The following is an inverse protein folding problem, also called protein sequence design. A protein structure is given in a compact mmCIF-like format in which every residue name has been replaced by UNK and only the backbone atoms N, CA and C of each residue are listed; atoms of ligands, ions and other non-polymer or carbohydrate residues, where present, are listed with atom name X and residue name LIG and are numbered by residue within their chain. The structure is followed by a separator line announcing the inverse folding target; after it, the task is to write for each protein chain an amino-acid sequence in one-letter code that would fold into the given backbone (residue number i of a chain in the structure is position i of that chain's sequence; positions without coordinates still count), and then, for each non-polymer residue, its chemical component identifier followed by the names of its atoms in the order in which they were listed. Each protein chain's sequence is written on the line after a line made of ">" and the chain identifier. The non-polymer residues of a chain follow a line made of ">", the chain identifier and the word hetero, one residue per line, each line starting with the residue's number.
data_IF_314222092389
#
_entry.id   IF_314222092389
#
_cell.length_a   1.000
_cell.length_b   1.000
_cell.length_c   1.000
_cell.angle_alpha   90.00
_cell.angle_beta   90.00
_cell.angle_gamma   90.00
#
_symmetry.space_group_name_H-M   'P 1'
#
loop_
_entity.id
_entity.type
_entity.pdbx_description
1 polymer ?
#
# COMPACT_ATOMS: atom_id res chain seq x y z
N UNK A 1 11.19 -18.22 23.44
CA UNK A 1 10.77 -16.98 24.22
C UNK A 1 11.86 -15.76 23.46
N UNK A 2 10.95 -15.39 22.80
CA UNK A 2 11.66 -13.69 22.34
C UNK A 2 12.42 -12.79 23.10
N UNK A 3 13.78 -12.76 23.43
CA UNK A 3 14.22 -11.66 23.81
C UNK A 3 14.58 -10.22 23.05
N UNK A 4 12.80 -9.81 22.82
CA UNK A 4 13.53 -8.46 21.66
C UNK A 4 13.19 -7.32 22.83
N UNK A 5 13.83 -6.38 22.80
CA UNK A 5 13.95 -5.46 23.54
C UNK A 5 12.75 -4.37 23.26
N UNK A 6 12.03 -3.81 24.57
CA UNK A 6 10.88 -3.24 24.29
C UNK A 6 10.74 -2.00 23.34
N UNK A 7 12.12 -1.64 23.04
CA UNK A 7 12.28 -0.12 22.43
C UNK A 7 12.04 -0.41 20.49
N UNK A 8 12.60 -1.41 20.76
CA UNK A 8 12.01 -2.41 18.98
C UNK A 8 10.64 -2.25 18.30
N UNK A 9 9.54 -2.28 19.34
CA UNK A 9 8.15 -2.22 19.47
C UNK A 9 8.08 -0.99 19.03
N UNK A 10 8.28 0.25 19.36
CA UNK A 10 8.11 1.47 19.40
C UNK A 10 8.73 2.04 18.32
N UNK A 11 9.91 2.15 18.22
CA UNK A 11 10.77 2.41 16.63
C UNK A 11 10.10 1.40 15.50
N UNK A 12 9.20 0.44 15.43
CA UNK A 12 8.53 -0.49 14.89
C UNK A 12 7.00 0.30 14.30
N UNK A 13 6.74 0.55 15.67
CA UNK A 13 5.18 1.37 15.43
C UNK A 13 5.46 2.58 14.70
N UNK A 14 5.94 3.66 15.04
CA UNK A 14 6.51 4.87 14.52
C UNK A 14 6.96 4.80 12.85
N UNK A 15 7.91 3.94 12.58
CA UNK A 15 8.62 3.84 11.36
C UNK A 15 7.56 3.06 10.31
N UNK A 16 6.96 2.48 10.92
CA UNK A 16 6.02 1.69 9.70
C UNK A 16 4.88 2.09 9.48
N UNK A 17 3.82 2.50 10.62
CA UNK A 17 2.72 2.80 10.38
C UNK A 17 2.20 3.44 9.08
N UNK A 18 2.63 4.41 8.78
CA UNK A 18 2.26 5.07 7.48
C UNK A 18 2.76 5.20 6.57
N UNK A 19 4.01 4.46 6.19
CA UNK A 19 4.98 3.93 5.46
C UNK A 19 4.13 2.91 4.10
N UNK A 20 2.81 1.91 4.81
CA UNK A 20 2.62 0.92 3.70
C UNK A 20 1.13 1.70 2.94
N UNK A 21 1.50 1.93 1.74
CA UNK A 21 0.39 2.45 0.45
C UNK A 21 0.49 2.17 -0.62
N UNK A 22 -0.81 1.51 -1.19
CA UNK A 22 -1.26 0.51 -1.97
C UNK A 22 -2.31 1.62 -3.46
N UNK A 23 -2.39 1.38 -4.35
CA UNK A 23 -3.11 2.29 -5.20
C UNK A 23 -3.37 1.38 -6.32
N UNK A 24 -4.42 1.30 -7.37
CA UNK A 24 -4.72 0.97 -8.27
C UNK A 24 -3.61 1.81 -9.53
N UNK A 25 -3.23 1.21 -10.82
CA UNK A 25 -2.69 1.75 -12.23
C UNK A 25 -3.12 3.37 -12.01
N UNK A 26 -4.55 3.29 -11.83
CA UNK A 26 -5.06 4.97 -12.01
C UNK A 26 -5.34 5.85 -11.07
N UNK A 27 -4.85 5.28 -10.40
CA UNK A 27 -5.04 6.01 -8.66
C UNK A 27 -6.52 6.12 -7.92
N UNK A 28 -7.63 5.61 -8.59
CA UNK A 28 -8.86 5.49 -8.29
C UNK A 28 -9.18 4.56 -6.72
N UNK A 29 -8.64 3.94 -6.43
CA UNK A 29 -8.44 3.50 -5.08
C UNK A 29 -7.04 3.43 -4.63
N UNK A 30 -7.26 3.91 -3.21
CA UNK A 30 -5.93 4.58 -2.63
C UNK A 30 -6.09 3.51 -1.24
N UNK A 31 -5.37 2.70 -0.84
CA UNK A 31 -5.34 2.17 0.52
C UNK A 31 -4.00 2.71 1.68
N UNK A 32 -4.18 2.27 2.92
CA UNK A 32 -3.24 3.11 3.79
C UNK A 32 -3.46 2.23 4.97
N UNK A 33 -2.12 1.04 5.05
CA UNK A 33 -2.60 0.43 6.72
C UNK A 33 -2.53 1.55 7.77
N UNK A 34 -3.20 1.23 8.91
CA UNK A 34 -3.11 2.03 10.07
C UNK A 34 -4.21 0.95 10.77
N UNK A 35 -3.25 0.62 12.13
CA UNK A 35 -4.33 -0.10 13.19
C UNK A 35 -4.27 -1.65 13.28
N UNK A 36 -6.13 -1.15 12.71
CA UNK A 36 -6.67 -2.78 12.39
C UNK A 36 -7.27 -3.12 10.74
N UNK A 37 -6.25 -2.13 9.74
CA UNK A 37 -6.39 -2.17 8.88
C UNK A 37 -5.01 -3.01 7.80
N UNK A 38 -5.14 -3.86 7.50
CA UNK A 38 -3.99 -4.75 7.04
C UNK A 38 -3.62 -4.85 5.82
N UNK A 39 -2.69 -5.28 5.22
CA UNK A 39 -2.54 -5.53 3.77
C UNK A 39 -3.77 -6.68 3.29
N UNK A 40 -4.15 -8.12 3.90
CA UNK A 40 -5.56 -8.76 3.38
C UNK A 40 -6.85 -7.67 2.97
N UNK A 41 -7.03 -6.67 4.33
CA UNK A 41 -8.29 -5.70 3.76
C UNK A 41 -7.53 -4.77 2.15
N UNK A 42 -6.81 -4.68 2.22
CA UNK A 42 -6.30 -3.77 0.88
C UNK A 42 -6.06 -4.60 -0.24
N UNK A 43 -5.93 -5.69 -0.19
CA UNK A 43 -6.43 -6.77 -1.16
C UNK A 43 -7.82 -7.06 -1.44
N UNK A 44 -8.85 -7.17 -0.27
CA UNK A 44 -10.01 -7.36 -0.26
C UNK A 44 -10.55 -5.62 -1.08
N UNK A 45 -10.19 -4.88 -0.55
CA UNK A 45 -10.81 -3.73 -0.97
C UNK A 45 -10.32 -3.38 -3.03
N UNK A 46 -9.32 -3.67 -3.17
CA UNK A 46 -8.77 -3.81 -4.28
C UNK A 46 -9.78 -4.84 -5.28
N UNK A 47 -10.05 -6.12 -4.83
CA UNK A 47 -10.84 -7.16 -5.26
C UNK A 47 -12.05 -6.43 -6.04
N UNK A 48 -13.01 -5.69 -4.45
CA UNK A 48 -14.03 -4.85 -4.94
C UNK A 48 -14.06 -4.05 -5.70
N UNK A 49 -13.16 -3.07 -5.99
CA UNK A 49 -12.80 -2.02 -6.74
C UNK A 49 -12.94 -2.72 -8.62
N UNK A 50 -11.88 -4.00 -8.51
CA UNK A 50 -12.23 -4.42 -10.00
C UNK A 50 -13.71 -5.36 -10.13
N UNK A 51 -14.53 -5.77 -9.12
CA UNK A 51 -15.55 -5.82 -9.47
C UNK A 51 -16.61 -4.69 -9.79
N UNK A 52 -16.06 -3.39 -9.17
CA UNK A 52 -17.47 -2.06 -10.04
C UNK A 52 -16.87 -1.55 -11.25
N UNK A 53 -15.14 -1.58 -11.25
CA UNK A 53 -15.04 -1.58 -12.51
C UNK A 53 -14.23 -2.24 -13.45
N UNK A 54 -14.71 -3.11 -14.05
CA UNK A 54 -13.97 -4.12 -15.45
C UNK A 54 -13.09 -3.83 -16.15
N UNK A 55 -13.59 -2.36 -16.48
CA UNK A 55 -13.14 -1.65 -17.65
C UNK A 55 -11.58 -1.27 -17.22
N UNK A 56 -11.16 -1.54 -16.11
CA UNK A 56 -9.69 -1.41 -14.94
C UNK A 56 -8.88 -1.89 -16.24
N UNK A 57 -7.98 -1.17 -17.29
CA UNK A 57 -7.19 -2.38 -18.26
C UNK A 57 -6.17 -2.83 -17.36
N UNK A 58 -5.05 -2.29 -15.73
CA UNK A 58 -4.71 -2.56 -14.80
C UNK A 58 -5.04 -3.45 -13.92
N UNK A 59 -5.05 -4.52 -13.92
CA UNK A 59 -5.67 -5.29 -12.17
C UNK A 59 -4.29 -5.73 -11.24
N UNK A 60 -3.30 -5.34 -11.36
CA UNK A 60 -2.66 -5.08 -10.84
C UNK A 60 -2.18 -4.16 -9.42
N UNK A 61 -2.08 -4.67 -8.33
CA UNK A 61 -2.04 -3.58 -6.91
C UNK A 61 -0.45 -2.82 -6.99
N UNK A 62 -0.28 -1.86 -6.76
CA UNK A 62 0.55 -0.98 -6.89
C UNK A 62 1.21 -0.49 -5.02
N UNK A 63 2.82 -1.09 -5.03
CA UNK A 63 2.82 -0.12 -3.86
C UNK A 63 3.83 1.35 -4.24
N UNK A 64 3.44 2.09 -3.38
CA UNK A 64 3.34 3.53 -3.69
C UNK A 64 4.71 3.87 -2.33
N UNK A 65 5.13 2.94 -1.65
CA UNK A 65 6.21 3.15 -0.80
C UNK A 65 7.64 2.67 -1.31
N UNK A 66 8.72 3.25 -1.22
CA UNK A 66 10.44 2.83 -1.31
C UNK A 66 10.90 2.01 -0.53
N UNK A 67 11.40 0.97 -1.22
CA UNK A 67 12.75 0.15 0.22
C UNK A 67 13.53 1.17 0.64
N UNK A 68 13.79 1.21 1.69
CA UNK A 68 14.65 2.27 2.35
C UNK A 68 16.43 1.18 2.45
N UNK A 69 17.29 1.27 1.26
CA UNK A 69 18.49 0.29 1.43
C UNK A 69 19.68 0.85 3.11
N UNK A 70 19.32 1.81 3.38
CA UNK A 70 19.94 2.01 4.58
C UNK A 70 19.39 0.91 6.27
N UNK A 71 17.81 1.04 5.91
CA UNK A 71 17.06 0.07 6.95
C UNK A 71 17.50 -1.29 6.80
N UNK A 72 18.52 -1.71 7.02
CA UNK A 72 18.87 -3.52 6.93
C UNK A 72 18.46 -4.07 7.83
N UNK A 73 17.83 -3.34 9.07
CA UNK A 73 16.37 -4.10 9.72
C UNK A 73 15.59 -4.95 9.18
N UNK A 74 15.11 -4.45 8.00
CA UNK A 74 13.96 -4.39 6.99
C UNK A 74 14.33 -5.13 6.13
N UNK A 75 15.58 -5.46 5.86
CA UNK A 75 15.97 -6.27 4.34
C UNK A 75 14.98 -7.92 4.27
N UNK A 76 15.22 -8.43 6.01
CA UNK A 76 14.21 -9.94 5.71
C UNK A 76 12.64 -9.21 5.17
N UNK A 77 12.24 -8.27 5.87
CA UNK A 77 10.68 -8.03 5.23
C UNK A 77 11.10 -7.73 3.65
N UNK A 78 12.08 -7.20 2.96
CA UNK A 78 12.11 -6.33 1.46
C UNK A 78 11.84 -7.83 0.96
N UNK A 79 12.36 -9.13 1.36
CA UNK A 79 12.38 -10.51 0.16
C UNK A 79 11.38 -11.13 0.75
N UNK A 80 10.90 -11.36 1.79
CA UNK A 80 9.82 -12.18 2.40
C UNK A 80 8.36 -11.45 2.62
N UNK A 81 8.34 -10.52 2.68
CA UNK A 81 6.71 -9.76 3.03
C UNK A 81 6.78 -9.65 1.54
N UNK A 82 4.89 -10.45 0.98
CA UNK A 82 4.66 -9.81 0.08
C UNK A 82 4.33 -8.45 -0.78
N UNK A 83 4.40 -7.93 0.70
CA UNK A 83 3.63 -6.36 0.35
C UNK A 83 4.90 -5.67 -0.75
N UNK A 84 6.13 -6.44 -0.10
CA UNK A 84 7.74 -5.93 -0.87
C UNK A 84 7.86 -6.72 -2.64
N UNK A 85 7.08 -7.77 -2.57
CA UNK A 85 6.89 -8.49 -4.01
C UNK A 85 5.92 -7.13 -5.32
N UNK A 86 5.32 -6.74 -4.62
CA UNK A 86 4.46 -5.69 -5.33
C UNK A 86 4.96 -4.73 -6.52
N UNK A 87 4.77 -4.51 -7.68
CA UNK A 87 5.27 -3.55 -8.36
C UNK A 87 5.31 -2.00 -7.66
N UNK A 88 6.38 -0.99 -8.06
CA UNK A 88 6.85 0.03 -7.04
C UNK A 88 6.26 0.99 -8.25
N UNK A 89 4.98 1.75 -7.70
CA UNK A 89 4.89 3.04 -8.46
C UNK A 89 4.91 4.42 -7.75
N UNK A 90 5.32 5.55 -8.48
CA UNK A 90 5.43 6.64 -7.58
C UNK A 90 4.27 7.42 -6.89
N UNK A 91 3.93 8.44 -5.63
CA UNK A 91 2.62 8.36 -5.15
C UNK A 91 2.69 9.97 -6.36
N UNK A 92 3.96 10.32 -6.66
CA UNK A 92 3.56 11.67 -7.35
C UNK A 92 3.01 11.77 -8.63
N UNK A 93 3.20 10.67 -9.93
CA UNK A 93 2.58 9.65 -10.79
C UNK A 93 1.16 9.36 -10.77
N UNK A 94 0.44 8.42 -9.50
CA UNK A 94 -0.21 8.44 -9.16
C UNK A 94 -1.06 9.55 -8.96
N UNK A 95 -0.57 10.76 -7.94
CA UNK A 95 -1.48 11.83 -7.93
C UNK A 95 -2.06 12.73 -9.04
N UNK A 96 -0.79 12.64 -9.86
CA UNK A 96 -0.83 13.38 -11.22
C UNK A 96 -1.88 12.79 -12.28
N UNK A 97 -2.03 11.22 -12.52
CA UNK A 97 -3.47 10.63 -12.96
C UNK A 97 -4.56 10.97 -12.40
N UNK A 98 -4.50 11.10 -11.25
CA UNK A 98 -5.65 11.35 -10.35
C UNK A 98 -6.19 12.06 -10.83
N UNK A 99 -5.40 13.69 -10.43
CA UNK A 99 -6.07 15.14 -10.96
C UNK A 99 -6.78 15.00 -12.83
N UNK A 100 -5.94 14.46 -13.21
CA UNK A 100 -6.14 14.60 -15.06
C UNK A 100 -7.14 13.40 -14.92
N UNK A 101 -7.91 12.31 -14.27
CA UNK A 101 -8.98 11.84 -14.02
C UNK A 101 -9.92 11.93 -12.69
N UNK A 102 -9.87 13.53 -12.46
CA UNK A 102 -10.69 14.34 -11.21
C UNK A 102 -12.52 14.27 -11.43
N UNK A 103 -12.57 14.02 -12.73
CA UNK A 103 -13.98 13.45 -13.48
C UNK A 103 -14.73 11.58 -13.36
N UNK A 104 -13.81 11.45 -12.68
CA UNK A 104 -13.89 9.66 -12.58
C UNK A 104 -14.02 8.95 -11.04
N UNK A 105 -15.78 9.03 -10.97
CA UNK A 105 -15.85 8.55 -9.56
C UNK A 105 -15.26 7.15 -9.08
N UNK A 106 -14.35 7.98 -7.75
CA UNK A 106 -13.23 6.78 -7.19
C UNK A 106 -13.60 5.59 -6.38
N UNK A 107 -13.13 4.48 -6.23
CA UNK A 107 -13.84 3.07 -5.37
C UNK A 107 -13.96 3.89 -3.72
N UNK A 108 -13.96 4.76 -3.52
CA UNK A 108 -14.21 5.61 -2.23
C UNK A 108 -15.68 5.15 -1.12
N UNK A 109 -15.43 3.65 -1.30
CA UNK A 109 -16.09 2.92 -0.31
C UNK A 109 -15.48 3.13 1.71
N UNK A 110 -16.06 4.36 2.38
CA UNK A 110 -15.94 4.24 3.68
C UNK A 110 -16.41 2.52 4.47
N UNK A 111 -15.84 1.49 4.75
CA UNK A 111 -15.83 0.64 5.60
C UNK A 111 -15.22 1.46 7.52
#
# INVERSE_FOLDING_TARGET
>A
MSNIPPFTGIFRFFLDQKHYRYSNSDGTSTFYEFMSRDFEMAKRRQAHCLLKKPDLKDRKHYRLFSKNPLAFWRWRLYFFDERYKLPYKNWEEIEKTRKSAAGVSGCITEF
#
